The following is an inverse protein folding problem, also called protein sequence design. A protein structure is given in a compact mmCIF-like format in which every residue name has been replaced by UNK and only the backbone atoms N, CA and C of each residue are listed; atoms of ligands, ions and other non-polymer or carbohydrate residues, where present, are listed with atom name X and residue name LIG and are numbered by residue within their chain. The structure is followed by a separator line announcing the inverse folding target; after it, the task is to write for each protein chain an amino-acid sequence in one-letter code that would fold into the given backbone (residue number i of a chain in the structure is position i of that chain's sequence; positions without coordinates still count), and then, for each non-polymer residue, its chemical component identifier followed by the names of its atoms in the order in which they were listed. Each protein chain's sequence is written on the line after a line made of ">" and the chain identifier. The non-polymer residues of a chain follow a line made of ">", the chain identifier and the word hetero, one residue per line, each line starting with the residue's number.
data_IF_202758875737
#
_entry.id   IF_202758875737
#
_cell.length_a   1.000
_cell.length_b   1.000
_cell.length_c   1.000
_cell.angle_alpha   90.00
_cell.angle_beta   90.00
_cell.angle_gamma   90.00
#
_symmetry.space_group_name_H-M   'P 1'
#
loop_
_entity.id
_entity.type
_entity.pdbx_description
1 polymer ?
#
# COMPACT_ATOMS: atom_id res chain seq x y z
N UNK A 1 -71.48 -23.70 40.20
CA UNK A 1 -70.70 -22.92 39.01
C UNK A 1 -69.53 -22.78 39.20
N UNK A 2 -68.27 -23.08 39.25
CA UNK A 2 -66.94 -22.54 39.55
C UNK A 2 -66.22 -21.94 38.03
N UNK A 3 -66.18 -20.88 38.11
CA UNK A 3 -65.24 -20.13 37.42
C UNK A 3 -63.75 -20.62 37.28
N UNK A 4 -62.77 -21.88 36.28
CA UNK A 4 -61.30 -21.47 36.28
C UNK A 4 -61.02 -20.26 35.45
N UNK A 5 -60.19 -19.75 35.86
CA UNK A 5 -59.52 -18.24 35.10
C UNK A 5 -57.83 -19.10 35.06
N UNK A 6 -57.74 -19.82 33.54
CA UNK A 6 -56.58 -19.78 33.19
C UNK A 6 -55.60 -18.89 32.68
N UNK A 7 -54.59 -18.38 33.72
CA UNK A 7 -53.92 -17.13 33.93
C UNK A 7 -53.01 -17.58 32.77
N UNK A 8 -52.88 -17.31 31.16
CA UNK A 8 -51.26 -17.83 30.27
C UNK A 8 -50.24 -16.69 30.87
N UNK A 9 -49.24 -17.01 31.32
CA UNK A 9 -47.82 -16.77 31.66
C UNK A 9 -47.24 -16.09 30.02
N UNK A 10 -46.86 -15.61 29.40
CA UNK A 10 -46.63 -15.33 28.29
C UNK A 10 -45.14 -14.79 28.54
N UNK A 11 -44.06 -16.25 28.74
CA UNK A 11 -42.63 -15.95 28.89
C UNK A 11 -41.85 -15.28 27.79
N UNK A 12 -41.58 -13.93 27.57
CA UNK A 12 -41.28 -13.02 26.82
C UNK A 12 -39.35 -13.43 26.86
N UNK A 13 -39.00 -14.37 26.15
CA UNK A 13 -37.35 -14.58 25.65
C UNK A 13 -36.71 -13.08 25.51
N UNK A 14 -35.56 -12.72 25.97
CA UNK A 14 -34.75 -11.60 25.63
C UNK A 14 -34.02 -12.20 24.47
N UNK A 15 -34.48 -11.36 23.36
CA UNK A 15 -33.51 -11.65 22.07
C UNK A 15 -32.66 -10.57 22.14
N UNK A 16 -31.40 -11.39 22.55
CA UNK A 16 -30.14 -10.99 22.83
C UNK A 16 -29.66 -10.66 21.21
N UNK A 17 -29.83 -9.27 20.74
CA UNK A 17 -28.85 -8.77 19.35
C UNK A 17 -27.52 -9.28 19.47
N UNK A 18 -27.31 -9.84 18.73
CA UNK A 18 -25.19 -9.76 18.64
C UNK A 18 -25.01 -9.16 17.88
N UNK A 19 -24.72 -8.31 18.57
CA UNK A 19 -24.17 -6.91 17.57
C UNK A 19 -22.70 -7.62 17.23
N UNK A 20 -22.85 -8.47 15.52
CA UNK A 20 -20.93 -8.53 14.89
C UNK A 20 -20.70 -7.61 14.72
N UNK A 21 -19.11 -7.21 15.68
CA UNK A 21 -18.65 -6.07 15.03
C UNK A 21 -17.88 -6.32 13.73
N UNK A 22 -18.10 -5.75 12.50
CA UNK A 22 -17.38 -6.17 11.33
C UNK A 22 -16.13 -5.75 11.44
N UNK A 23 -15.41 -6.15 11.77
CA UNK A 23 -13.55 -6.23 11.62
C UNK A 23 -13.34 -5.10 11.45
N UNK A 24 -12.34 -3.86 11.82
CA UNK A 24 -12.30 -3.04 11.19
C UNK A 24 -11.43 -3.30 10.13
N UNK A 25 -10.76 -1.92 9.07
CA UNK A 25 -10.21 -2.34 8.50
C UNK A 25 -8.73 -2.31 8.44
N UNK A 26 -8.31 -2.20 9.28
CA UNK A 26 -6.75 -2.73 9.94
C UNK A 26 -6.51 -4.00 10.10
N UNK A 27 -7.68 -4.65 10.69
CA UNK A 27 -7.69 -6.06 10.97
C UNK A 27 -7.87 -6.76 9.98
N UNK A 28 -8.73 -6.60 9.12
CA UNK A 28 -9.12 -7.36 7.87
C UNK A 28 -7.84 -7.55 7.16
N UNK A 29 -7.38 -5.73 6.65
CA UNK A 29 -5.96 -6.46 5.89
C UNK A 29 -4.66 -6.38 6.22
N UNK A 30 -4.54 -6.59 7.87
CA UNK A 30 -3.17 -6.69 8.88
C UNK A 30 -2.26 -5.46 7.99
N UNK A 31 -2.75 -4.19 8.31
CA UNK A 31 -2.27 -2.72 8.19
C UNK A 31 -1.68 -2.98 9.35
N UNK A 32 -0.14 -2.18 9.08
CA UNK A 32 0.84 -1.41 10.05
C UNK A 32 0.25 0.07 9.94
N UNK A 33 0.21 0.77 11.13
CA UNK A 33 -0.31 2.14 11.92
C UNK A 33 1.25 2.84 12.57
N UNK A 34 1.39 3.36 11.63
CA UNK A 34 2.40 4.72 12.24
C UNK A 34 2.02 6.18 12.33
N UNK A 35 0.87 6.08 13.34
CA UNK A 35 0.18 7.78 13.28
C UNK A 35 0.99 8.57 13.80
N UNK A 36 1.12 10.04 13.42
CA UNK A 36 1.29 11.40 13.80
C UNK A 36 0.89 11.86 14.50
N UNK A 37 1.51 12.31 15.70
CA UNK A 37 0.22 13.39 17.11
C UNK A 37 0.23 14.59 16.68
N UNK A 38 0.91 15.03 15.63
CA UNK A 38 1.06 16.28 15.75
C UNK A 38 0.28 16.79 14.23
N UNK A 39 -0.73 18.25 14.46
CA UNK A 39 -1.35 17.99 13.25
C UNK A 39 -0.22 19.23 11.93
N UNK A 40 -0.27 18.31 10.90
CA UNK A 40 0.18 18.84 9.53
C UNK A 40 -0.42 18.82 8.25
N UNK A 41 -0.18 19.55 7.20
CA UNK A 41 -0.67 19.39 5.81
C UNK A 41 -0.05 18.70 5.22
N UNK A 42 0.88 17.91 5.93
CA UNK A 42 2.03 16.58 4.74
C UNK A 42 1.01 15.26 4.53
N UNK A 43 0.93 14.91 3.68
CA UNK A 43 -0.07 14.32 3.25
C UNK A 43 0.65 12.40 3.86
N UNK A 44 -0.44 11.64 3.74
CA UNK A 44 -0.02 10.28 4.66
C UNK A 44 0.25 9.20 3.74
N UNK A 45 1.06 8.51 3.63
CA UNK A 45 2.19 7.64 3.19
C UNK A 45 0.92 6.31 3.07
N UNK A 46 0.89 5.56 2.32
CA UNK A 46 0.29 4.31 1.89
C UNK A 46 1.65 3.57 1.65
N UNK A 47 2.06 2.39 2.05
CA UNK A 47 3.21 1.74 1.86
C UNK A 47 3.21 0.23 1.71
N UNK A 48 3.10 0.05 0.11
CA UNK A 48 3.38 -1.58 0.20
C UNK A 48 4.26 -2.35 0.24
N UNK A 49 4.84 -3.08 1.49
CA UNK A 49 5.64 -3.62 1.08
C UNK A 49 6.22 -4.42 0.28
N UNK A 50 7.82 -5.31 0.37
CA UNK A 50 8.15 -6.61 -0.56
C UNK A 50 7.61 -7.84 -0.52
N UNK A 51 7.41 -8.54 -0.75
CA UNK A 51 7.67 -10.04 -1.02
C UNK A 51 7.64 -10.61 0.54
N UNK A 52 8.60 -10.45 1.34
CA UNK A 52 9.36 -10.64 2.22
C UNK A 52 8.58 -10.07 3.59
N UNK A 53 7.29 -9.54 3.21
CA UNK A 53 6.39 -8.45 4.33
C UNK A 53 6.84 -6.95 4.33
N UNK A 54 6.12 -6.56 6.29
CA UNK A 54 6.79 -5.74 6.36
C UNK A 54 8.67 -6.05 7.59
N UNK A 55 9.61 -5.90 6.89
CA UNK A 55 10.78 -5.73 6.68
C UNK A 55 11.35 -4.51 7.16
N UNK A 56 13.38 -5.08 7.28
CA UNK A 56 13.98 -3.92 7.45
C UNK A 56 13.51 -2.50 7.14
N UNK A 57 13.38 -2.64 5.24
CA UNK A 57 13.43 -1.15 4.60
C UNK A 57 11.91 -0.49 4.76
N UNK A 58 10.93 -1.76 4.86
CA UNK A 58 9.48 -0.98 4.98
C UNK A 58 9.37 0.19 6.81
N UNK A 59 10.40 -0.40 7.38
CA UNK A 59 10.32 0.39 9.01
C UNK A 59 11.03 1.05 8.92
N UNK A 60 12.67 0.95 8.34
CA UNK A 60 13.13 1.92 8.12
C UNK A 60 13.03 3.34 7.20
N UNK A 61 12.18 3.25 6.16
CA UNK A 61 11.73 4.43 5.19
C UNK A 61 10.52 4.88 6.03
N UNK A 62 9.49 4.10 6.33
CA UNK A 62 8.33 4.28 7.50
C UNK A 62 8.53 5.01 8.26
N UNK A 63 10.02 4.84 9.21
CA UNK A 63 10.25 5.48 10.10
C UNK A 63 10.44 7.05 9.78
N UNK A 64 11.42 7.30 9.07
CA UNK A 64 11.63 8.40 8.22
C UNK A 64 10.64 9.54 7.91
N UNK A 65 9.30 9.38 7.10
CA UNK A 65 8.57 9.43 6.94
C UNK A 65 7.44 10.12 8.36
N UNK A 66 7.55 8.91 9.35
CA UNK A 66 6.47 9.92 10.41
C UNK A 66 7.43 10.51 11.20
N UNK A 67 8.79 10.76 11.32
CA UNK A 67 9.38 11.56 12.14
C UNK A 67 9.39 13.37 10.84
N UNK A 68 8.92 13.16 10.15
CA UNK A 68 8.89 14.37 9.18
C UNK A 68 7.34 14.86 9.24
N UNK A 69 6.75 14.04 10.04
CA UNK A 69 5.02 14.59 10.30
C UNK A 69 4.34 13.97 9.20
N UNK A 70 4.57 13.14 8.46
CA UNK A 70 3.97 11.80 7.30
C UNK A 70 3.99 10.63 7.78
N UNK A 71 2.13 10.49 8.67
CA UNK A 71 1.79 9.40 9.08
C UNK A 71 1.40 8.01 7.87
N UNK A 72 2.49 6.87 8.46
CA UNK A 72 1.94 5.86 7.21
C UNK A 72 1.22 4.65 7.97
N UNK A 73 0.49 4.20 6.98
CA UNK A 73 -0.30 2.92 6.50
C UNK A 73 0.64 1.84 6.03
N UNK A 74 0.72 1.00 6.51
CA UNK A 74 1.74 -0.35 5.84
C UNK A 74 0.67 -1.33 5.78
N UNK A 75 1.08 -1.71 4.16
CA UNK A 75 0.00 -3.16 3.68
C UNK A 75 1.10 -4.16 3.40
N UNK A 76 1.18 -5.31 4.30
CA UNK A 76 2.03 -6.41 4.41
C UNK A 76 2.32 -7.11 2.92
N UNK A 77 2.41 -6.75 2.03
CA UNK A 77 2.45 -7.68 0.60
C UNK A 77 2.20 -9.39 0.79
N UNK A 78 3.40 -9.61 1.97
CA UNK A 78 3.63 -11.19 2.35
C UNK A 78 1.96 -11.75 2.30
N UNK A 79 0.92 -10.81 3.70
CA UNK A 79 -0.07 -11.22 4.42
C UNK A 79 -0.83 -11.17 3.15
N UNK A 80 -1.40 -10.47 2.71
CA UNK A 80 -2.69 -9.49 1.45
C UNK A 80 -2.02 -10.86 0.68
N UNK A 81 -1.08 -11.13 -0.18
CA UNK A 81 -1.11 -11.64 -1.43
C UNK A 81 -0.60 -12.99 -1.30
N UNK A 82 -0.36 -13.46 0.01
CA UNK A 82 -0.66 -15.38 0.13
C UNK A 82 -1.01 -15.66 -0.43
N UNK A 83 -2.78 -15.70 -0.91
CA UNK A 83 -3.67 -15.64 -1.40
C UNK A 83 -3.81 -14.77 -2.78
N UNK A 84 -4.26 -15.70 -3.89
CA UNK A 84 -4.00 -14.70 -5.14
C UNK A 84 -4.78 -13.59 -5.02
N UNK A 85 -4.46 -12.32 -5.33
CA UNK A 85 -5.81 -11.25 -5.88
C UNK A 85 -5.79 -10.95 -7.31
N UNK A 86 -6.49 -10.31 -7.76
CA UNK A 86 -6.84 -10.05 -9.15
C UNK A 86 -6.13 -7.35 -8.72
N UNK A 87 -5.82 -7.13 -9.72
CA UNK A 87 -5.30 -5.84 -9.51
C UNK A 87 -6.95 -5.26 -9.05
N UNK A 88 -7.72 -5.65 -9.65
CA UNK A 88 -9.07 -4.84 -9.07
C UNK A 88 -9.78 -5.06 -7.57
N UNK A 89 -9.22 -6.46 -6.89
CA UNK A 89 -9.93 -6.74 -5.80
C UNK A 89 -8.79 -6.29 -5.18
N UNK A 90 -7.08 -5.58 -5.52
CA UNK A 90 -5.96 -4.87 -4.38
C UNK A 90 -6.69 -3.45 -4.58
N UNK A 91 -7.27 -2.78 -5.98
CA UNK A 91 -7.69 -1.49 -5.50
C UNK A 91 -8.81 -1.34 -4.62
N UNK A 92 -9.68 -2.04 -4.63
CA UNK A 92 -10.86 -2.07 -4.05
C UNK A 92 -10.34 -1.92 -2.79
N UNK A 93 -9.72 -3.05 -2.12
CA UNK A 93 -9.21 -2.99 -0.66
C UNK A 93 -8.26 -1.83 0.09
N UNK A 94 -7.64 -1.43 -1.46
CA UNK A 94 -6.73 0.23 -1.28
C UNK A 94 -8.15 1.25 -1.28
N UNK A 95 -9.20 1.55 -1.49
CA UNK A 95 -9.87 2.09 -1.58
C UNK A 95 -10.86 2.23 -0.67
N UNK A 96 -10.61 1.11 0.33
CA UNK A 96 -11.45 0.82 1.49
C UNK A 96 -10.38 1.69 2.39
N UNK A 97 -8.92 1.38 2.45
CA UNK A 97 -7.99 1.53 3.26
C UNK A 97 -8.00 3.33 3.51
N UNK A 98 -8.43 3.92 2.12
CA UNK A 98 -8.02 5.10 1.99
C UNK A 98 -9.65 5.93 2.77
N UNK A 99 -10.62 5.64 2.28
CA UNK A 99 -11.84 5.65 2.83
C UNK A 99 -11.78 6.30 4.71
N UNK A 100 -11.12 4.92 5.51
CA UNK A 100 -10.75 4.82 6.90
C UNK A 100 -9.78 5.59 6.78
N UNK A 101 -8.75 5.56 6.40
CA UNK A 101 -7.48 6.32 6.96
C UNK A 101 -7.71 7.87 6.63
N UNK A 102 -8.53 8.64 5.75
CA UNK A 102 -8.17 9.57 5.24
C UNK A 102 -9.16 10.91 5.69
N UNK A 103 -10.26 9.64 6.54
CA UNK A 103 -11.36 10.31 7.67
C UNK A 103 -10.60 10.33 8.75
N UNK A 104 -9.78 9.30 9.41
CA UNK A 104 -9.87 9.06 10.64
C UNK A 104 -8.55 10.29 11.27
N UNK A 105 -7.63 10.43 10.09
CA UNK A 105 -6.14 11.09 10.46
C UNK A 105 -6.51 12.20 9.86
N UNK A 106 -7.73 12.46 9.07
CA UNK A 106 -7.66 13.91 8.96
C UNK A 106 -7.06 14.36 7.83
N UNK A 107 -6.52 13.09 6.82
CA UNK A 107 -5.27 13.52 5.53
C UNK A 107 -5.62 13.28 4.63
N UNK A 108 -6.70 14.23 3.68
CA UNK A 108 -6.70 13.88 2.30
C UNK A 108 -5.71 13.92 1.19
N UNK A 109 -4.52 14.17 1.26
CA UNK A 109 -3.65 14.33 0.77
C UNK A 109 -2.93 12.79 1.25
N UNK A 110 -2.44 12.20 -0.24
CA UNK A 110 -1.91 10.76 0.20
C UNK A 110 -0.65 10.56 -0.61
N UNK A 111 0.54 9.86 -0.58
CA UNK A 111 1.13 9.38 -1.25
C UNK A 111 1.50 7.79 -1.30
N UNK A 112 1.29 7.20 -2.68
CA UNK A 112 1.55 6.07 -2.64
C UNK A 112 3.28 5.11 -2.76
N UNK A 113 3.63 4.45 -1.69
CA UNK A 113 4.77 4.30 -1.78
C UNK A 113 5.21 2.65 -2.22
N UNK A 114 5.53 1.75 -2.83
CA UNK A 114 5.56 0.29 -3.15
C UNK A 114 7.28 0.33 -3.05
N UNK A 115 8.07 -1.22 -2.55
CA UNK A 115 8.85 -1.66 -2.36
C UNK A 115 9.22 -3.01 -2.97
N UNK A 116 9.91 -3.25 -4.07
CA UNK A 116 9.83 -5.25 -4.62
C UNK A 116 8.79 -4.97 -5.36
N UNK A 117 8.01 -6.17 -4.79
CA UNK A 117 6.66 -6.45 -5.23
C UNK A 117 5.63 -5.96 -5.25
N UNK A 118 5.88 -4.76 -3.44
CA UNK A 118 4.73 -3.82 -3.83
C UNK A 118 5.16 -2.56 -4.70
N UNK A 119 5.91 -2.38 -5.22
CA UNK A 119 6.37 -1.68 -5.93
C UNK A 119 5.55 -1.93 -7.47
N UNK A 120 5.79 -3.41 -8.25
CA UNK A 120 5.33 -3.78 -8.89
C UNK A 120 3.78 -3.26 -9.21
N UNK A 121 3.09 -3.71 -8.05
CA UNK A 121 1.78 -3.09 -7.50
C UNK A 121 1.23 -1.98 -7.63
N UNK A 122 1.91 -0.89 -7.73
CA UNK A 122 1.64 0.23 -7.69
C UNK A 122 0.79 0.90 -9.25
N UNK A 123 1.08 0.66 -10.32
CA UNK A 123 0.89 1.48 -11.30
C UNK A 123 -0.63 0.31 -11.77
N UNK A 124 -0.43 -0.73 -11.09
CA UNK A 124 -2.41 -1.32 -11.49
C UNK A 124 -3.06 -0.73 -10.74
N UNK A 125 -2.95 -0.65 -9.54
CA UNK A 125 -3.66 0.04 -8.69
C UNK A 125 -4.43 1.32 -9.32
N UNK A 126 -3.04 2.32 -9.15
CA UNK A 126 -3.68 4.00 -9.76
C UNK A 126 -4.34 4.03 -11.10
N UNK A 127 -3.92 3.16 -11.61
CA UNK A 127 -4.79 2.86 -13.35
C UNK A 127 -6.35 2.59 -13.01
N UNK A 128 -6.68 2.03 -12.05
CA UNK A 128 -7.96 1.56 -11.44
C UNK A 128 -8.70 2.47 -10.52
N UNK A 129 -8.31 3.36 -9.43
CA UNK A 129 -8.48 4.32 -8.87
C UNK A 129 -9.74 5.00 -9.17
N UNK A 130 -11.12 5.76 -9.12
CA UNK A 130 -11.73 6.40 -9.19
C UNK A 130 -10.95 7.56 -8.95
N UNK A 131 -11.16 8.57 -9.40
CA UNK A 131 -10.81 10.41 -9.97
C UNK A 131 -10.87 10.59 -8.59
N UNK A 132 -11.77 10.79 -7.47
CA UNK A 132 -11.61 11.40 -6.37
C UNK A 132 -11.18 11.07 -5.59
N UNK A 133 -10.49 9.82 -5.48
CA UNK A 133 -9.14 9.18 -4.70
C UNK A 133 -7.68 9.70 -5.55
N UNK A 134 -8.22 9.73 -7.03
CA UNK A 134 -6.49 9.93 -7.48
C UNK A 134 -6.04 11.44 -6.99
N UNK A 135 -7.32 12.24 -6.94
CA UNK A 135 -7.17 13.54 -6.91
C UNK A 135 -6.73 14.11 -5.19
N UNK A 136 -6.49 13.06 -4.66
CA UNK A 136 -5.64 13.48 -3.34
C UNK A 136 -4.26 13.07 -3.08
N UNK A 137 -3.84 11.96 -4.47
CA UNK A 137 -2.67 11.65 -4.65
C UNK A 137 -1.25 12.03 -5.17
N UNK A 138 -0.45 13.16 -4.70
CA UNK A 138 0.57 13.81 -4.78
C UNK A 138 1.62 13.08 -5.53
N UNK A 139 1.75 11.63 -5.97
CA UNK A 139 2.68 11.08 -6.45
C UNK A 139 3.30 9.57 -5.98
N UNK A 140 3.40 9.03 -6.96
CA UNK A 140 3.69 7.87 -6.53
C UNK A 140 4.97 7.31 -6.56
N UNK A 141 5.99 6.53 -5.79
CA UNK A 141 7.36 5.68 -5.39
C UNK A 141 7.27 4.33 -5.89
N UNK A 142 8.00 3.90 -6.31
CA UNK A 142 8.64 2.73 -6.82
C UNK A 142 10.22 2.64 -6.27
N UNK A 143 9.99 1.81 -5.40
CA UNK A 143 11.76 1.30 -4.89
C UNK A 143 12.01 -0.22 -5.99
N UNK A 144 12.93 -0.91 -6.61
CA UNK A 144 13.34 -1.08 -6.93
C UNK A 144 12.56 -2.56 -7.61
N UNK A 145 11.50 -1.97 -8.46
CA UNK A 145 10.63 -3.29 -9.07
C UNK A 145 11.06 -3.79 -10.20
N UNK A 146 10.33 -4.92 -10.59
CA UNK A 146 10.58 -5.96 -11.62
C UNK A 146 9.63 -5.39 -12.78
N UNK A 147 10.29 -5.61 -14.09
CA UNK A 147 8.92 -5.58 -14.67
C UNK A 147 7.51 -6.40 -15.13
N UNK A 148 7.35 -7.25 -14.16
CA UNK A 148 6.24 -7.76 -14.09
C UNK A 148 5.66 -8.19 -13.01
N UNK A 149 4.46 -8.63 -12.50
CA UNK A 149 4.16 -9.18 -11.13
C UNK A 149 3.02 -10.10 -11.53
N UNK A 150 2.58 -11.27 -10.49
CA UNK A 150 2.02 -12.03 -10.13
C UNK A 150 0.44 -12.08 -9.56
N UNK A 151 0.44 -10.81 -8.69
CA UNK A 151 -0.85 -10.75 -7.29
C UNK A 151 -1.28 -12.10 -6.49
N UNK A 152 0.47 -12.56 -6.46
CA UNK A 152 0.16 -13.80 -5.61
C UNK A 152 1.82 -14.18 -5.00
N UNK A 153 2.07 -14.40 -3.76
CA UNK A 153 3.50 -14.51 -3.62
C UNK A 153 3.50 -15.64 -2.94
N UNK A 154 4.32 -17.13 -3.95
CA UNK A 154 4.68 -18.20 -3.48
C UNK A 154 5.62 -18.12 -3.09
N UNK A 155 6.33 -19.03 -1.42
CA UNK A 155 7.76 -19.09 -0.94
C UNK A 155 8.52 -19.82 -2.17
N UNK A 156 8.23 -20.71 -2.99
CA UNK A 156 8.53 -21.35 -4.29
C UNK A 156 9.19 -20.36 -5.36
N UNK A 157 8.53 -19.06 -5.23
CA UNK A 157 8.85 -18.35 -6.77
C UNK A 157 9.70 -17.37 -6.39
N UNK A 158 10.19 -17.12 -5.23
CA UNK A 158 11.36 -16.60 -4.51
C UNK A 158 12.71 -17.70 -4.47
N UNK A 159 12.77 -18.43 -5.28
CA UNK A 159 13.89 -19.29 -5.81
C UNK A 159 13.97 -19.45 -7.02
N UNK A 160 12.60 -19.09 -8.38
CA UNK A 160 12.54 -19.32 -9.53
C UNK A 160 12.27 -18.25 -10.38
N UNK A 161 13.18 -17.90 -11.16
CA UNK A 161 12.29 -16.60 -11.84
C UNK A 161 11.35 -16.93 -13.07
N UNK A 162 10.45 -17.28 -12.44
CA UNK A 162 9.31 -17.61 -13.21
C UNK A 162 8.61 -16.37 -13.99
N UNK A 163 8.27 -16.70 -15.44
CA UNK A 163 7.49 -15.49 -16.34
C UNK A 163 6.23 -15.32 -15.67
N UNK A 164 6.21 -13.78 -14.86
CA UNK A 164 5.22 -13.23 -14.58
C UNK A 164 3.99 -12.72 -15.43
N UNK A 165 2.79 -13.31 -14.77
CA UNK A 165 1.24 -12.75 -15.86
C UNK A 165 1.41 -11.31 -16.09
N UNK A 166 1.32 -10.69 -15.50
CA UNK A 166 1.03 -9.22 -14.85
C UNK A 166 2.50 -8.21 -15.67
N UNK A 167 2.66 -7.06 -16.78
CA UNK A 167 3.65 -6.75 -17.15
C UNK A 167 3.51 -5.43 -17.04
N UNK A 168 4.30 -4.68 -15.91
CA UNK A 168 4.43 -3.88 -15.07
C UNK A 168 4.34 -2.07 -16.00
N UNK A 169 5.45 -2.38 -16.81
CA UNK A 169 6.03 -1.25 -17.73
C UNK A 169 4.74 -0.80 -18.49
N UNK A 170 3.88 -1.44 -19.38
CA UNK A 170 2.48 -1.08 -19.88
C UNK A 170 1.70 -0.09 -19.24
N UNK A 171 1.65 -0.61 -17.62
CA UNK A 171 0.66 0.09 -16.79
C UNK A 171 1.23 1.73 -16.71
N UNK A 172 2.80 1.27 -16.06
CA UNK A 172 2.79 2.90 -16.04
C UNK A 172 3.42 3.66 -16.97
N UNK A 173 3.38 3.38 -18.04
CA UNK A 173 3.00 4.37 -19.61
C UNK A 173 1.59 4.49 -19.38
N UNK A 174 0.56 4.19 -18.64
CA UNK A 174 -0.72 4.74 -19.17
C UNK A 174 -1.03 5.68 -17.76
N UNK A 175 0.04 5.91 -16.90
CA UNK A 175 -0.29 6.86 -16.13
C UNK A 175 0.62 8.18 -16.62
N UNK A 176 -0.31 9.30 -17.01
CA UNK A 176 0.66 10.55 -17.36
C UNK A 176 0.45 11.93 -16.98
N UNK A 177 -0.72 11.87 -15.60
CA UNK A 177 -0.77 13.32 -15.15
C UNK A 177 -0.19 13.34 -13.54
N UNK A 178 0.53 11.73 -13.44
CA UNK A 178 0.80 11.71 -12.04
C UNK A 178 2.24 11.86 -11.75
N UNK A 179 2.87 13.07 -11.18
CA UNK A 179 4.35 12.43 -10.84
C UNK A 179 4.79 11.38 -9.96
N UNK A 180 5.47 10.62 -10.56
CA UNK A 180 6.40 8.92 -10.48
C UNK A 180 7.46 8.91 -10.06
N UNK A 181 8.20 8.42 -9.16
CA UNK A 181 9.57 8.17 -9.31
C UNK A 181 10.25 6.47 -9.08
N UNK A 182 10.90 6.32 -9.79
CA UNK A 182 11.20 5.22 -9.52
C UNK A 182 12.98 4.93 -9.38
N UNK A 183 13.48 3.80 -8.13
CA UNK A 183 14.47 4.05 -7.56
C UNK A 183 14.91 2.64 -7.34
N UNK A 184 16.21 2.68 -7.99
CA UNK A 184 17.02 1.58 -7.73
C UNK A 184 18.27 1.65 -7.58
N UNK A 185 19.04 0.81 -6.90
CA UNK A 185 20.22 0.15 -6.42
C UNK A 185 21.05 0.54 -7.43
N UNK A 186 22.26 0.57 -7.86
CA UNK A 186 23.24 1.22 -8.37
C UNK A 186 23.98 -0.35 -8.63
N UNK A 187 24.17 -1.16 -7.40
CA UNK A 187 23.94 -2.77 -7.06
C UNK A 187 23.13 -3.93 -7.28
N UNK A 188 22.06 -3.24 -7.99
CA UNK A 188 21.21 -4.37 -7.77
C UNK A 188 22.00 -5.24 -9.01
N UNK A 189 21.67 -6.44 -9.02
CA UNK A 189 21.68 -7.56 -9.85
C UNK A 189 20.40 -8.24 -10.01
N UNK A 190 19.50 -7.51 -9.95
CA UNK A 190 18.34 -7.73 -10.67
C UNK A 190 18.43 -7.69 -12.45
N UNK A 191 18.43 -8.91 -13.14
CA UNK A 191 18.36 -8.56 -14.55
C UNK A 191 16.78 -8.25 -14.98
N UNK A 192 15.61 -8.09 -14.20
CA UNK A 192 14.25 -7.53 -14.47
C UNK A 192 13.74 -6.24 -14.06
N UNK A 193 15.15 -5.41 -14.02
CA UNK A 193 14.73 -3.98 -13.19
C UNK A 193 13.92 -3.45 -13.85
N UNK A 194 12.74 -2.33 -13.44
CA UNK A 194 11.73 -1.76 -14.24
C UNK A 194 12.31 -0.15 -14.75
N UNK A 195 13.04 0.55 -13.98
CA UNK A 195 13.22 2.11 -13.81
C UNK A 195 14.20 2.41 -15.00
N UNK A 196 15.18 1.67 -15.60
CA UNK A 196 15.80 1.65 -16.49
C UNK A 196 15.12 1.99 -18.17
N UNK A 197 13.85 1.03 -17.79
CA UNK A 197 13.12 1.15 -19.10
C UNK A 197 11.75 2.15 -19.23
N UNK A 198 12.14 2.97 -18.47
CA UNK A 198 10.64 4.44 -18.10
C UNK A 198 11.87 5.83 -18.59
N UNK A 199 11.13 6.08 -19.35
CA UNK A 199 11.60 7.10 -20.11
C UNK A 199 10.20 8.44 -20.02
N UNK A 200 9.07 8.43 -19.34
CA UNK A 200 7.63 9.63 -19.52
C UNK A 200 8.45 10.35 -18.68
N UNK A 201 8.25 11.69 -19.11
CA UNK A 201 8.56 13.04 -18.31
C UNK A 201 7.72 13.05 -17.21
N UNK A 202 6.73 12.17 -16.87
CA UNK A 202 6.44 12.38 -15.42
C UNK A 202 6.92 11.35 -14.57
N UNK A 203 7.65 10.38 -15.27
CA UNK A 203 8.16 9.43 -14.39
C UNK A 203 10.05 10.24 -14.06
N UNK A 204 10.44 10.32 -12.69
CA UNK A 204 11.75 10.47 -12.40
C UNK A 204 12.37 9.13 -12.19
N UNK A 205 13.58 8.44 -12.66
CA UNK A 205 14.43 7.64 -12.52
C UNK A 205 15.52 7.42 -12.11
N UNK A 206 16.06 7.56 -10.66
CA UNK A 206 16.70 7.51 -10.09
C UNK A 206 17.70 6.57 -9.60
N UNK A 207 18.91 6.34 -9.94
CA UNK A 207 19.65 5.13 -9.38
C UNK A 207 20.66 6.04 -7.67
N UNK A 208 20.42 4.90 -6.74
CA UNK A 208 21.71 5.50 -5.82
C UNK A 208 22.27 4.15 -5.04
N UNK A 209 23.40 5.00 -4.28
CA UNK A 209 24.54 3.27 -4.14
C UNK A 209 23.74 2.29 -3.26
N UNK A 210 24.57 0.71 -3.64
CA UNK A 210 23.68 -0.26 -2.90
C UNK A 210 22.97 -1.21 -3.86
N UNK A 211 22.49 -1.92 -3.45
CA UNK A 211 21.73 -3.20 -3.74
C UNK A 211 20.38 -2.78 -3.72
N UNK A 212 19.54 -4.08 -4.21
CA UNK A 212 18.02 -3.64 -3.78
C UNK A 212 17.49 -3.23 -2.81
N UNK A 213 18.24 -2.98 -1.97
CA UNK A 213 17.72 -2.46 -0.15
C UNK A 213 18.51 -1.61 -0.18
N UNK A 214 19.34 -0.77 -1.13
CA UNK A 214 19.60 0.77 -0.50
C UNK A 214 20.59 0.93 0.29
N UNK A 215 21.44 -0.11 0.91
CA UNK A 215 22.40 0.02 1.88
C UNK A 215 22.06 0.47 3.38
N UNK A 216 20.41 0.05 3.37
CA UNK A 216 19.63 0.66 4.47
C UNK A 216 19.88 2.06 4.83
N UNK A 217 20.30 3.11 4.00
CA UNK A 217 20.45 4.54 3.98
C UNK A 217 18.65 4.86 3.86
N UNK A 218 18.17 4.83 4.59
CA UNK A 218 16.05 5.29 4.85
C UNK A 218 16.81 6.99 5.21
N UNK A 219 17.84 7.47 5.57
CA UNK A 219 17.10 9.29 5.67
C UNK A 219 17.60 9.29 3.80
N UNK A 220 18.54 8.77 3.31
CA UNK A 220 19.05 9.49 1.67
C UNK A 220 17.53 8.73 0.84
N UNK A 221 17.08 7.97 1.13
CA UNK A 221 15.86 7.51 0.38
C UNK A 221 14.43 8.29 0.45
N UNK A 222 14.60 8.83 2.03
CA UNK A 222 13.57 9.68 2.62
C UNK A 222 13.82 10.95 1.53
N UNK A 223 14.81 11.19 1.65
CA UNK A 223 15.29 12.91 1.30
C UNK A 223 15.08 13.08 -0.44
N UNK A 224 15.62 12.03 -0.96
CA UNK A 224 15.57 11.50 -2.77
C UNK A 224 14.02 11.81 -2.72
N UNK A 225 13.23 11.07 -2.09
CA UNK A 225 11.80 11.25 -2.40
C UNK A 225 10.70 12.16 -2.17
N UNK A 226 10.99 12.73 -1.16
CA UNK A 226 10.67 14.39 -1.23
C UNK A 226 11.13 15.28 -1.81
N UNK A 227 12.35 15.46 -2.03
CA UNK A 227 13.01 16.26 -2.32
C UNK A 227 12.71 15.90 -4.19
N UNK A 228 12.40 15.04 -4.98
CA UNK A 228 12.00 14.82 -5.88
C UNK A 228 10.68 15.10 -6.35
N UNK A 229 9.56 14.85 -5.40
CA UNK A 229 8.41 15.09 -5.14
C UNK A 229 7.93 16.68 -4.28
N UNK A 230 8.26 17.10 -4.61
CA UNK A 230 8.15 18.80 -3.43
C UNK A 230 7.74 18.35 -2.52
N UNK A 231 7.83 17.67 -2.12
CA UNK A 231 6.77 17.00 -0.83
C UNK A 231 7.79 17.91 0.46
N UNK A 232 8.06 19.37 1.05
CA UNK A 232 8.39 19.94 2.02
C UNK A 232 7.15 20.72 2.35
#
# INVERSE_FOLDING_TARGET
>A
MRALILLLLSLVLPVSSFSAHAASVKDDLSLIELPVKMPSDAPMVLFLSGDGGWAALDKGLSAQFQLHGMPVVGWSSLTYYWKKKTPEQATADLERILDDYQTRWQRPRWLLVGFSFGAEIVPFVINRLPEHYRQGLVGAVMLSPSTSSDFEIHVSDMLTHKARSYPTEPQVKTIRDLPMICLQGADDDDDDRLCPRLNQPNVTTVTLPGGHHFDDNYPHLYDTITSQLNLH
#
